data_IF_896477996000
#
_entry.id   IF_896477996000
#
_cell.length_a   1.000
_cell.length_b   1.000
_cell.length_c   1.000
_cell.angle_alpha   90.00
_cell.angle_beta   90.00
_cell.angle_gamma   90.00
#
_symmetry.space_group_name_H-M   'P 1'
#
loop_
_entity.id
_entity.type
_entity.pdbx_description
1 polymer ?
#
# COMPACT_ATOMS: atom_id res chain seq x y z
N UNK A 1 9.01 14.56 -5.65
CA UNK A 1 8.61 16.11 -6.53
C UNK A 1 7.66 15.81 -7.70
N UNK A 2 8.19 15.26 -8.57
CA UNK A 2 7.50 15.13 -10.07
C UNK A 2 5.92 14.86 -9.83
N UNK A 3 5.83 13.40 -8.75
CA UNK A 3 4.30 12.98 -8.35
C UNK A 3 3.67 13.77 -7.45
N UNK A 4 4.30 15.09 -6.80
CA UNK A 4 3.41 16.36 -6.31
C UNK A 4 3.62 17.61 -6.92
N UNK A 5 4.32 17.62 -7.97
CA UNK A 5 4.08 18.53 -8.84
C UNK A 5 2.45 18.31 -9.99
N UNK A 6 2.47 16.92 -10.36
CA UNK A 6 1.08 16.38 -11.06
C UNK A 6 0.05 16.48 -10.31
N UNK A 7 0.24 16.12 -8.87
CA UNK A 7 -0.92 16.26 -8.10
C UNK A 7 -1.20 17.77 -7.75
N UNK A 8 -0.25 18.69 -7.91
CA UNK A 8 -0.99 20.15 -7.95
C UNK A 8 -1.22 20.82 -8.89
N UNK A 9 -0.92 20.29 -10.10
CA UNK A 9 -1.82 21.06 -11.61
C UNK A 9 -3.23 20.05 -11.31
N UNK A 10 -3.38 18.83 -11.00
CA UNK A 10 -5.13 18.76 -10.90
C UNK A 10 -5.46 19.24 -9.27
N UNK A 11 -4.64 19.23 -8.06
CA UNK A 11 -5.88 19.30 -7.42
C UNK A 11 -5.92 17.66 -6.72
N UNK A 12 -6.14 18.01 -5.09
CA UNK A 12 -6.38 16.78 -4.53
C UNK A 12 -8.20 15.96 -4.79
N UNK A 13 -8.32 15.08 -5.00
CA UNK A 13 -9.83 14.55 -5.09
C UNK A 13 -10.31 14.77 -3.48
N UNK A 14 -11.76 14.04 -3.69
CA UNK A 14 -12.69 14.10 -2.54
C UNK A 14 -13.29 12.85 -2.56
N UNK A 15 -14.09 12.72 -1.01
CA UNK A 15 -15.04 11.59 -1.13
C UNK A 15 -16.18 11.53 -2.16
N UNK A 16 -16.56 12.57 -3.20
CA UNK A 16 -18.00 12.55 -3.78
C UNK A 16 -17.73 12.47 -5.13
N UNK A 17 -16.23 12.63 -5.47
CA UNK A 17 -15.28 12.18 -6.65
C UNK A 17 -16.27 13.42 -7.83
N UNK A 18 -16.51 14.76 -7.36
CA UNK A 18 -17.24 15.46 -8.15
C UNK A 18 -15.69 16.96 -7.82
N UNK A 19 -16.33 18.00 -8.79
CA UNK A 19 -14.79 18.93 -8.70
C UNK A 19 -15.31 19.58 -7.25
N UNK A 20 -14.55 19.25 -6.38
CA UNK A 20 -14.32 20.56 -5.36
C UNK A 20 -13.80 22.20 -5.16
N UNK A 21 -14.00 23.03 -6.57
CA UNK A 21 -13.31 24.39 -6.88
C UNK A 21 -14.45 24.96 -5.73
N UNK A 22 -15.47 24.71 -5.98
CA UNK A 22 -16.83 25.92 -5.16
C UNK A 22 -16.52 25.63 -3.93
N UNK A 23 -15.67 25.41 -3.53
CA UNK A 23 -15.26 24.98 -1.38
C UNK A 23 -14.03 25.01 -1.58
N UNK A 24 -12.67 25.46 -1.74
CA UNK A 24 -11.37 25.14 -1.26
C UNK A 24 -11.40 25.72 -0.28
N UNK A 25 -10.80 25.21 0.89
CA UNK A 25 -9.94 25.31 2.00
C UNK A 25 -8.65 25.72 1.94
N UNK A 26 -7.67 26.77 2.56
CA UNK A 26 -6.34 27.08 2.73
C UNK A 26 -6.18 25.43 3.42
N UNK A 27 -4.93 25.44 3.24
CA UNK A 27 -3.72 24.02 3.85
C UNK A 27 -3.51 24.45 4.84
N UNK A 28 -3.42 25.38 5.40
CA UNK A 28 -3.00 25.89 6.88
C UNK A 28 -4.06 27.19 6.71
N UNK A 29 -4.84 26.69 8.45
CA UNK A 29 -4.54 25.85 9.86
C UNK A 29 -4.96 24.32 9.32
N UNK A 30 -5.95 23.99 8.33
CA UNK A 30 -6.54 23.09 8.18
C UNK A 30 -5.88 21.34 7.87
N UNK A 31 -5.58 21.59 7.06
CA UNK A 31 -5.09 20.25 6.65
C UNK A 31 -3.49 20.26 7.68
N UNK A 32 -2.79 21.05 8.07
CA UNK A 32 -1.57 21.24 9.01
C UNK A 32 -1.73 20.69 10.21
N UNK A 33 -3.17 21.13 10.97
CA UNK A 33 -3.17 20.37 11.78
C UNK A 33 -3.81 19.14 12.04
N UNK A 34 -4.48 18.76 11.13
CA UNK A 34 -5.03 17.29 10.92
C UNK A 34 -3.73 16.42 10.82
N UNK A 35 -2.33 16.77 9.54
CA UNK A 35 -1.58 16.04 9.41
C UNK A 35 -0.52 15.96 10.39
N UNK A 36 -0.91 16.49 11.89
CA UNK A 36 0.00 17.03 12.71
C UNK A 36 -0.58 15.93 13.93
N UNK A 37 -1.95 15.70 13.74
CA UNK A 37 -2.63 14.70 14.12
C UNK A 37 -2.63 12.96 14.03
N UNK A 38 -2.62 12.96 12.62
CA UNK A 38 -2.00 11.85 11.73
C UNK A 38 -0.99 10.68 12.09
N UNK A 39 0.07 12.35 12.04
CA UNK A 39 1.58 11.62 12.50
C UNK A 39 1.53 11.07 13.85
N UNK A 40 0.90 12.12 14.89
CA UNK A 40 1.00 11.57 16.29
C UNK A 40 0.17 10.19 16.46
N UNK A 41 -0.48 9.99 15.77
CA UNK A 41 -1.47 8.86 15.83
C UNK A 41 -0.65 7.58 15.02
N UNK A 42 0.26 8.20 13.99
CA UNK A 42 0.96 7.06 13.39
C UNK A 42 2.08 6.46 13.99
N UNK A 43 2.31 7.76 14.91
CA UNK A 43 4.30 7.43 15.66
C UNK A 43 3.58 6.68 17.51
N UNK A 44 2.68 6.97 17.62
CA UNK A 44 2.47 6.13 18.40
C UNK A 44 2.05 4.64 18.47
N UNK A 45 1.54 3.78 18.05
CA UNK A 45 2.18 2.38 17.35
C UNK A 45 2.98 1.81 16.75
N UNK A 46 3.96 3.08 15.95
CA UNK A 46 5.18 3.11 15.89
C UNK A 46 6.24 2.58 16.89
N UNK A 47 6.04 4.03 17.76
CA UNK A 47 7.36 3.92 18.77
C UNK A 47 6.73 2.13 19.86
N UNK A 48 5.66 2.11 20.47
CA UNK A 48 4.89 0.84 20.58
C UNK A 48 5.68 -0.39 20.53
N UNK A 49 5.73 -0.41 19.45
CA UNK A 49 6.33 -1.56 18.29
C UNK A 49 7.80 -1.88 18.49
N UNK A 50 8.63 -0.38 18.42
CA UNK A 50 9.82 -0.10 18.57
C UNK A 50 10.36 -1.22 20.04
N UNK A 51 9.81 -0.10 20.92
CA UNK A 51 10.33 0.66 22.26
C UNK A 51 9.79 -1.06 23.10
N UNK A 52 9.01 -1.57 22.93
CA UNK A 52 7.96 -2.70 23.55
C UNK A 52 8.32 -4.13 22.97
N UNK A 53 8.54 -4.35 21.53
CA UNK A 53 8.40 -5.23 21.03
C UNK A 53 8.91 -5.02 19.80
N UNK A 54 10.31 -5.09 19.23
CA UNK A 54 11.16 -4.85 18.39
C UNK A 54 11.25 -5.68 17.33
N UNK A 55 10.93 -6.86 17.92
CA UNK A 55 10.92 -8.20 17.17
C UNK A 55 9.84 -8.99 16.36
N UNK A 56 8.57 -8.13 16.96
CA UNK A 56 7.02 -8.76 16.67
C UNK A 56 7.02 -9.11 15.00
N UNK A 57 7.60 -8.23 14.39
CA UNK A 57 6.69 -8.38 13.15
C UNK A 57 8.21 -8.90 11.89
N UNK A 58 9.68 -9.24 12.78
CA UNK A 58 10.44 -9.73 12.07
C UNK A 58 10.37 -11.63 12.40
N UNK A 59 11.22 -12.54 11.53
CA UNK A 59 11.08 -13.47 11.49
C UNK A 59 12.92 -13.55 12.65
N UNK A 60 12.70 -14.66 13.39
CA UNK A 60 13.97 -15.37 14.30
C UNK A 60 14.94 -16.35 13.16
N UNK A 61 14.58 -16.46 12.56
CA UNK A 61 15.83 -17.02 11.52
C UNK A 61 17.28 -16.11 11.03
N UNK A 62 16.51 -15.02 10.92
CA UNK A 62 17.04 -13.67 10.65
C UNK A 62 18.31 -13.37 11.55
N UNK A 63 18.19 -13.72 12.67
CA UNK A 63 19.19 -13.44 13.73
C UNK A 63 20.74 -14.69 13.67
N UNK A 64 20.17 -15.66 12.87
CA UNK A 64 21.61 -16.66 12.54
C UNK A 64 21.99 -16.08 11.48
N UNK A 65 23.51 -16.85 11.07
CA UNK A 65 24.53 -15.81 10.70
C UNK A 65 23.97 -16.52 9.06
N UNK A 66 23.94 -16.21 8.24
CA UNK A 66 23.48 -16.88 6.68
C UNK A 66 24.89 -17.97 6.34
N UNK A 67 24.21 -19.38 6.41
CA UNK A 67 25.31 -20.31 5.51
C UNK A 67 24.48 -20.88 4.16
N UNK A 68 25.17 -20.76 3.03
CA UNK A 68 24.52 -20.98 1.80
C UNK A 68 24.38 -22.33 1.84
N UNK A 69 24.73 -23.67 2.78
CA UNK A 69 24.92 -24.25 2.72
C UNK A 69 23.74 -25.78 3.13
N UNK A 70 22.61 -24.76 3.61
CA UNK A 70 22.03 -25.05 5.09
C UNK A 70 20.73 -24.33 4.61
N UNK A 71 19.35 -24.62 3.98
CA UNK A 71 17.79 -23.84 3.49
C UNK A 71 17.26 -24.09 5.15
N UNK A 72 16.65 -23.00 5.74
CA UNK A 72 16.40 -23.14 6.68
C UNK A 72 14.59 -24.51 6.80
N UNK A 73 13.49 -24.99 7.40
CA UNK A 73 12.67 -25.75 6.64
C UNK A 73 11.50 -24.69 5.91
N UNK A 74 11.23 -23.83 6.87
CA UNK A 74 10.31 -22.47 7.16
C UNK A 74 10.52 -20.82 6.50
N UNK A 75 11.72 -21.44 5.05
CA UNK A 75 11.48 -20.05 4.53
C UNK A 75 10.32 -18.92 3.96
N UNK A 76 10.28 -18.30 4.60
CA UNK A 76 9.18 -17.38 4.24
C UNK A 76 10.04 -15.73 4.04
N UNK A 77 9.08 -14.70 3.25
CA UNK A 77 9.99 -13.56 3.09
C UNK A 77 8.87 -12.41 4.46
N UNK A 78 9.23 -11.72 4.29
CA UNK A 78 8.53 -10.54 5.43
C UNK A 78 7.36 -10.49 4.83
N UNK A 79 6.61 -9.91 5.91
CA UNK A 79 4.79 -10.08 5.98
C UNK A 79 4.23 -9.65 4.90
N UNK A 80 4.74 -8.08 4.76
CA UNK A 80 4.37 -7.44 3.52
C UNK A 80 4.53 -8.12 2.25
N UNK A 81 5.08 -8.97 1.96
CA UNK A 81 5.58 -9.81 0.48
C UNK A 81 4.83 -10.70 0.88
N UNK A 82 3.82 -11.58 1.97
CA UNK A 82 3.35 -12.65 1.93
C UNK A 82 2.08 -13.12 0.68
N UNK A 83 2.06 -11.83 0.53
CA UNK A 83 0.41 -11.38 -0.70
C UNK A 83 1.26 -12.19 -2.38
N UNK A 84 2.25 -11.42 -2.43
CA UNK A 84 2.79 -11.81 -3.78
C UNK A 84 3.59 -13.61 -3.77
N UNK A 85 4.20 -13.62 -2.96
CA UNK A 85 4.55 -14.98 -2.12
C UNK A 85 3.40 -16.33 -2.15
N UNK A 86 2.43 -15.44 -2.43
CA UNK A 86 1.31 -17.21 -2.04
C UNK A 86 1.20 -16.94 -4.06
N UNK A 87 0.39 -15.73 -4.24
CA UNK A 87 0.70 -15.94 -5.96
C UNK A 87 1.65 -16.43 -6.52
N UNK A 88 3.27 -16.74 -6.28
CA UNK A 88 4.00 -17.26 -6.65
C UNK A 88 4.08 -18.74 -6.73
N UNK A 89 3.82 -19.01 -5.58
CA UNK A 89 3.35 -20.38 -4.92
C UNK A 89 1.73 -20.85 -5.47
N UNK A 90 0.76 -20.38 -5.79
CA UNK A 90 -0.54 -20.58 -6.33
C UNK A 90 -0.26 -21.48 -8.10
N UNK A 91 1.04 -21.02 -8.51
CA UNK A 91 1.22 -21.45 -9.71
C UNK A 91 2.52 -22.74 -10.00
N UNK A 92 1.69 -24.07 -10.28
CA UNK A 92 3.19 -25.27 -10.34
C UNK A 92 3.68 -24.74 -11.69
N UNK A 93 4.23 -23.52 -12.03
CA UNK A 93 5.27 -23.48 -12.79
C UNK A 93 6.51 -22.78 -12.87
N UNK A 94 7.62 -22.31 -12.99
CA UNK A 94 8.71 -21.85 -12.52
C UNK A 94 8.32 -20.02 -13.51
N UNK A 95 8.09 -20.17 -15.01
CA UNK A 95 8.15 -18.95 -15.60
C UNK A 95 6.61 -18.49 -15.33
N UNK A 96 6.20 -19.12 -15.17
CA UNK A 96 4.17 -18.50 -14.69
C UNK A 96 4.36 -18.03 -13.23
N UNK A 97 5.01 -18.73 -12.61
CA UNK A 97 4.80 -17.97 -11.20
C UNK A 97 5.55 -16.55 -10.94
N UNK A 98 7.04 -16.66 -11.62
CA UNK A 98 7.43 -15.39 -11.75
C UNK A 98 6.35 -13.87 -13.14
N UNK A 99 6.11 -14.41 -14.07
CA UNK A 99 5.14 -13.51 -14.67
C UNK A 99 3.59 -13.13 -13.54
N UNK A 100 3.14 -13.86 -12.70
CA UNK A 100 2.09 -13.70 -12.38
C UNK A 100 2.85 -12.85 -11.07
N UNK A 101 3.66 -12.86 -10.44
CA UNK A 101 4.29 -11.95 -9.22
C UNK A 101 4.32 -10.38 -9.95
N UNK A 102 5.13 -10.67 -11.24
CA UNK A 102 5.38 -9.23 -11.79
C UNK A 102 3.86 -8.62 -11.90
N UNK A 103 2.94 -9.42 -12.68
CA UNK A 103 1.33 -8.79 -13.12
C UNK A 103 0.69 -8.23 -11.88
N UNK A 104 1.12 -8.89 -10.51
CA UNK A 104 0.49 -8.82 -8.91
C UNK A 104 0.78 -7.18 -9.33
N UNK A 105 1.80 -6.84 -9.50
CA UNK A 105 1.87 -5.35 -9.08
C UNK A 105 2.03 -4.59 -10.57
N UNK A 106 2.03 -5.08 -12.08
CA UNK A 106 1.91 -4.24 -13.30
C UNK A 106 0.38 -4.29 -13.17
N UNK A 107 -0.58 -4.84 -12.59
CA UNK A 107 -2.01 -4.93 -12.91
C UNK A 107 -2.57 -3.18 -12.59
N UNK A 108 -1.76 -2.46 -11.47
CA UNK A 108 -1.83 -1.28 -11.11
C UNK A 108 -2.03 -0.03 -12.62
N UNK A 109 -1.21 -0.51 -12.85
CA UNK A 109 -1.14 0.49 -14.36
C UNK A 109 -2.39 -0.01 -15.05
N UNK A 110 -2.90 -0.82 -15.00
CA UNK A 110 -4.30 -0.99 -15.83
C UNK A 110 -5.43 -0.69 -15.34
N UNK A 111 -5.70 0.25 -13.52
CA UNK A 111 -6.58 0.43 -13.24
C UNK A 111 -7.36 1.65 -14.10
N UNK A 112 -6.59 2.14 -14.48
CA UNK A 112 -7.44 3.30 -15.12
C UNK A 112 -8.13 2.97 -16.54
N UNK A 113 -7.61 2.04 -17.49
CA UNK A 113 -7.93 1.74 -18.09
C UNK A 113 -9.75 0.79 -18.42
N UNK A 114 -9.28 0.20 -17.06
CA UNK A 114 -10.19 -1.21 -16.76
C UNK A 114 -11.52 -0.19 -16.11
N UNK A 115 -11.44 0.98 -15.30
CA UNK A 115 -13.07 1.69 -15.31
C UNK A 115 -13.94 1.84 -16.29
N UNK A 116 -14.58 1.32 -15.96
CA UNK A 116 -16.25 1.70 -16.70
C UNK A 116 -17.15 2.25 -16.20
N UNK A 117 -17.29 2.96 -15.11
CA UNK A 117 -17.93 3.55 -14.33
C UNK A 117 -17.81 5.05 -15.08
N UNK A 118 -19.51 5.46 -14.99
CA UNK A 118 -19.47 7.40 -15.01
C UNK A 118 -19.36 8.01 -13.69
N UNK A 119 -18.95 7.29 -12.75
CA UNK A 119 -18.76 8.11 -11.14
C UNK A 119 -17.70 7.54 -10.48
N UNK A 120 -16.74 8.63 -10.48
CA UNK A 120 -14.89 8.32 -10.43
C UNK A 120 -15.04 7.99 -9.01
N UNK A 121 -16.06 8.48 -7.98
CA UNK A 121 -15.73 7.31 -6.38
C UNK A 121 -16.43 6.15 -6.49
N UNK A 122 -16.12 5.48 -5.57
CA UNK A 122 -16.86 4.06 -5.00
C UNK A 122 -18.18 4.45 -4.05
N UNK A 123 -18.13 5.71 -3.59
CA UNK A 123 -18.94 6.63 -2.62
C UNK A 123 -20.42 5.67 -2.89
N UNK A 124 -20.72 5.84 -3.79
CA UNK A 124 -22.27 6.12 -4.46
C UNK A 124 -22.25 4.76 -5.50
N UNK A 125 -21.94 3.52 -5.08
CA UNK A 125 -21.33 2.44 -5.67
C UNK A 125 -22.21 1.09 -5.37
N UNK A 126 -23.35 0.91 -4.75
CA UNK A 126 -23.34 -0.02 -3.67
C UNK A 126 -22.78 -1.40 -4.00
N UNK A 127 -23.18 -1.60 -5.29
CA UNK A 127 -22.65 -3.07 -5.86
C UNK A 127 -20.70 -2.90 -6.13
N UNK A 128 -20.33 -2.08 -6.11
CA UNK A 128 -18.70 -2.07 -5.92
C UNK A 128 -18.22 -1.06 -4.51
N UNK A 129 -18.31 -2.45 -3.62
CA UNK A 129 -18.58 -1.52 -1.94
C UNK A 129 -16.01 -1.79 -2.11
N UNK A 130 -15.45 -0.77 -0.95
CA UNK A 130 -14.39 -0.58 -0.54
C UNK A 130 -13.24 -2.14 -1.15
#
# INVERSE_FOLDING_TARGET
IIHLTFLHESGSNNPLGNSSDSDKIPIHPYYSFKDILGLTLMLTPFLTLALFSPNLLGDPENFTPANPLVTPPHIKPEWYFLFAYAILRSIPNKLGGVLALAASVLILFLIPFLHKSKQRTMTFRPLAPC
#
